data_IF_981410239785
#
_entry.id   IF_981410239785
#
_cell.length_a   1.000
_cell.length_b   1.000
_cell.length_c   1.000
_cell.angle_alpha   90.00
_cell.angle_beta   90.00
_cell.angle_gamma   90.00
#
_symmetry.space_group_name_H-M   'P 1'
#
loop_
_entity.id
_entity.type
_entity.pdbx_description
1 polymer ?
#
# COMPACT_ATOMS: atom_id res chain seq x y z
N UNK A 1 9.98 -15.49 2.44
CA UNK A 1 10.01 -14.48 3.78
C UNK A 1 8.76 -13.30 3.89
N UNK A 2 8.20 -12.95 5.22
CA UNK A 2 6.86 -11.93 4.90
C UNK A 2 7.26 -11.09 5.59
N UNK A 3 6.73 -9.67 4.55
CA UNK A 3 6.95 -8.75 5.11
C UNK A 3 5.78 -7.51 5.75
N UNK A 4 5.63 -6.77 6.64
CA UNK A 4 4.42 -6.02 6.59
C UNK A 4 4.75 -4.31 5.92
N UNK A 5 4.13 -3.46 4.86
CA UNK A 5 4.67 -2.99 4.07
C UNK A 5 3.97 -1.65 5.33
N UNK A 6 4.92 -0.70 5.19
CA UNK A 6 3.90 0.11 6.16
C UNK A 6 3.58 1.25 5.34
N UNK A 7 2.38 2.16 5.55
CA UNK A 7 1.91 3.03 4.99
C UNK A 7 2.75 3.79 4.09
N UNK A 8 3.66 4.75 4.20
CA UNK A 8 4.31 5.08 3.84
C UNK A 8 5.56 5.07 2.73
N UNK A 9 5.69 3.43 2.68
CA UNK A 9 6.09 2.94 1.63
C UNK A 9 5.42 2.99 0.51
N UNK A 10 3.88 2.53 0.65
CA UNK A 10 2.62 3.06 -0.20
C UNK A 10 2.41 4.35 -0.93
N UNK A 11 3.21 5.24 0.04
CA UNK A 11 2.61 6.44 -0.30
C UNK A 11 3.91 7.47 -1.10
N UNK A 12 5.09 6.49 -0.52
CA UNK A 12 5.85 6.72 -1.79
C UNK A 12 5.94 6.53 -3.07
N UNK A 13 5.69 5.42 -3.35
CA UNK A 13 5.00 5.74 -4.83
C UNK A 13 3.93 6.02 -5.44
N UNK A 14 2.75 6.11 -4.44
CA UNK A 14 1.80 6.71 -4.66
C UNK A 14 1.68 8.40 -5.57
N UNK A 15 2.68 9.16 -4.31
CA UNK A 15 2.65 10.33 -4.23
C UNK A 15 4.07 10.73 -5.01
N UNK A 16 5.02 9.85 -5.72
CA UNK A 16 6.02 10.04 -6.14
C UNK A 16 7.19 11.03 -5.24
N UNK A 17 7.20 10.23 -3.67
CA UNK A 17 8.39 11.30 -2.80
C UNK A 17 9.33 10.78 -3.18
N UNK A 18 10.54 11.71 -3.39
CA UNK A 18 11.87 11.81 -3.02
C UNK A 18 12.38 11.78 -1.82
N UNK A 19 13.37 11.41 -1.28
CA UNK A 19 14.41 10.15 -2.27
C UNK A 19 13.87 8.64 -2.35
N UNK A 20 12.74 8.11 -1.73
CA UNK A 20 12.58 6.95 -1.45
C UNK A 20 11.47 6.45 -2.60
N UNK A 21 11.12 7.06 -3.63
CA UNK A 21 10.67 6.55 -4.22
C UNK A 21 11.01 5.19 -5.18
N UNK A 22 12.19 5.40 -5.52
CA UNK A 22 13.00 4.36 -6.18
C UNK A 22 12.96 3.05 -5.64
N UNK A 23 13.30 3.08 -3.94
CA UNK A 23 13.13 2.12 -3.32
C UNK A 23 12.08 1.12 -2.96
N UNK A 24 10.94 1.59 -2.72
CA UNK A 24 9.98 1.76 -2.64
C UNK A 24 8.95 0.84 -3.47
N UNK A 25 8.99 1.89 -4.75
CA UNK A 25 8.96 1.14 -6.07
C UNK A 25 9.83 -0.38 -6.66
N UNK A 26 10.69 -0.53 -6.38
CA UNK A 26 11.59 -1.56 -6.38
C UNK A 26 11.06 -3.09 -5.18
N UNK A 27 10.94 -2.81 -4.41
CA UNK A 27 9.86 -3.16 -3.09
C UNK A 27 8.92 -3.86 -3.23
N UNK A 28 8.01 -2.89 -3.77
CA UNK A 28 6.02 -2.86 -4.15
C UNK A 28 6.56 -4.33 -5.28
N UNK A 29 7.20 -3.96 -6.65
CA UNK A 29 7.29 -4.73 -7.59
C UNK A 29 7.60 -6.19 -7.09
N UNK A 30 8.47 -6.18 -6.32
CA UNK A 30 8.96 -7.93 -6.27
C UNK A 30 7.38 -8.44 -4.92
N UNK A 31 6.94 -7.53 -4.29
CA UNK A 31 5.20 -7.67 -3.71
C UNK A 31 4.21 -8.04 -4.75
N UNK A 32 4.31 -7.45 -6.11
CA UNK A 32 3.10 -7.29 -7.03
C UNK A 32 3.29 -9.02 -8.06
N UNK A 33 4.91 -9.06 -7.91
CA UNK A 33 5.21 -10.28 -8.95
C UNK A 33 5.54 -11.74 -7.77
N UNK A 34 4.90 -11.69 -6.81
CA UNK A 34 4.58 -12.31 -5.78
C UNK A 34 6.15 -13.34 -5.27
N UNK A 35 6.84 -12.74 -5.39
CA UNK A 35 8.25 -12.86 -4.97
C UNK A 35 8.50 -13.08 -3.39
N UNK A 36 7.95 -11.90 -2.68
CA UNK A 36 7.84 -11.77 -1.35
C UNK A 36 6.52 -11.40 -1.01
N UNK A 37 5.83 -12.54 0.08
CA UNK A 37 4.71 -12.47 0.55
C UNK A 37 4.89 -10.95 1.37
N UNK A 38 3.68 -10.49 1.13
CA UNK A 38 3.55 -9.17 1.80
C UNK A 38 2.09 -8.45 2.34
N UNK A 39 2.20 -7.98 3.83
CA UNK A 39 1.36 -7.59 4.52
C UNK A 39 0.79 -6.05 4.48
N UNK A 40 -0.38 -5.86 4.71
CA UNK A 40 -0.42 -4.37 5.29
C UNK A 40 -1.68 -4.71 6.28
N UNK A 41 -1.41 -3.27 7.70
CA UNK A 41 -2.67 -3.51 8.45
C UNK A 41 -4.06 -2.85 7.91
N UNK A 42 -5.02 -3.11 9.11
CA UNK A 42 -6.60 -2.84 8.07
C UNK A 42 -6.08 -1.34 8.74
N UNK A 43 -5.16 -0.78 9.02
CA UNK A 43 -5.36 0.67 9.57
C UNK A 43 -4.21 1.44 8.40
N UNK A 44 -3.61 1.04 7.58
CA UNK A 44 -3.00 1.30 6.74
C UNK A 44 -3.49 1.67 5.38
N UNK A 45 -4.49 0.36 4.99
CA UNK A 45 -5.69 0.42 4.05
C UNK A 45 -6.57 1.86 4.14
N UNK A 46 -6.73 2.12 5.07
CA UNK A 46 -8.12 3.27 5.66
C UNK A 46 -6.95 4.99 5.26
N UNK A 47 -6.12 4.62 5.89
CA UNK A 47 -4.64 5.76 5.91
C UNK A 47 -4.73 6.03 4.45
N UNK A 48 -4.47 4.97 3.63
CA UNK A 48 -4.11 5.09 1.95
C UNK A 48 -5.65 5.78 1.32
N UNK A 49 -6.74 5.17 1.59
CA UNK A 49 -7.68 5.74 0.88
C UNK A 49 -8.03 7.17 1.43
N UNK A 50 -8.20 7.63 2.81
CA UNK A 50 -8.28 9.00 3.16
C UNK A 50 -7.34 9.77 1.95
N UNK A 51 -6.13 9.55 2.33
CA UNK A 51 -4.78 10.08 1.79
C UNK A 51 -4.75 10.63 0.38
N UNK A 52 -5.11 9.03 -0.80
CA UNK A 52 -5.72 9.08 -2.12
C UNK A 52 -6.87 9.94 -2.52
N UNK A 53 -8.18 10.05 -1.65
CA UNK A 53 -8.82 11.08 -1.63
C UNK A 53 -8.69 12.01 -1.72
N UNK A 54 -7.53 12.71 -0.13
CA UNK A 54 -7.69 13.79 -0.13
C UNK A 54 -6.78 14.75 -1.08
N UNK A 55 -5.99 14.10 -1.45
CA UNK A 55 -4.98 14.24 -2.84
C UNK A 55 -5.97 14.73 -4.23
N UNK A 56 -6.34 13.20 -4.52
CA UNK A 56 -7.58 13.86 -6.16
C UNK A 56 -8.58 14.21 -5.92
N UNK A 57 -9.64 14.28 -4.75
CA UNK A 57 -10.42 14.97 -4.61
C UNK A 57 -11.37 13.54 -5.11
N UNK A 58 -10.90 12.58 -5.12
CA UNK A 58 -11.92 11.40 -6.08
C UNK A 58 -11.72 10.45 -5.01
N UNK A 59 -13.67 9.52 -4.53
CA UNK A 59 -13.83 8.40 -3.93
C UNK A 59 -13.18 7.58 -5.03
N UNK A 60 -13.74 7.61 -6.08
CA UNK A 60 -13.67 6.71 -7.26
C UNK A 60 -12.00 5.91 -7.54
N UNK A 61 -11.13 7.00 -7.25
CA UNK A 61 -10.15 6.51 -7.58
C UNK A 61 -9.30 6.12 -6.12
N UNK A 62 -9.61 6.62 -5.26
CA UNK A 62 -9.52 6.06 -3.72
C UNK A 62 -9.78 4.68 -4.03
N UNK A 63 -10.88 4.28 -4.01
CA UNK A 63 -11.21 2.90 -4.33
C UNK A 63 -10.10 1.74 -5.12
N UNK A 64 -10.23 2.53 -5.82
CA UNK A 64 -9.22 1.81 -7.22
C UNK A 64 -7.97 1.95 -7.21
N UNK A 65 -7.20 2.74 -6.17
CA UNK A 65 -5.97 2.54 -5.31
C UNK A 65 -5.81 1.54 -4.17
N UNK A 66 -6.80 1.69 -3.40
CA UNK A 66 -7.21 0.69 -2.51
C UNK A 66 -7.01 -0.75 -3.16
N UNK A 67 -8.07 -0.83 -3.86
CA UNK A 67 -8.35 -2.32 -4.87
C UNK A 67 -7.18 -2.96 -5.76
N UNK A 68 -6.35 -2.26 -6.50
CA UNK A 68 -5.07 -2.64 -6.81
C UNK A 68 -3.88 -2.96 -5.92
N UNK A 69 -3.77 -2.20 -4.68
CA UNK A 69 -2.64 -2.50 -3.45
C UNK A 69 -3.49 -3.95 -2.99
N UNK A 70 -5.00 -4.05 -2.66
CA UNK A 70 -5.20 -5.32 -2.06
C UNK A 70 -4.78 -6.84 -3.01
N UNK A 71 -4.76 -6.82 -4.38
CA UNK A 71 -4.32 -7.38 -5.48
C UNK A 71 -3.36 -8.58 -4.56
N UNK A 72 -1.78 -7.78 -4.32
CA UNK A 72 -1.12 -8.23 -3.83
C UNK A 72 -0.92 -8.23 -2.91
N UNK A 73 -1.25 -7.38 -1.97
CA UNK A 73 -1.18 -7.11 -0.28
C UNK A 73 -1.97 -8.17 0.12
N UNK A 74 -1.67 -8.64 1.01
CA UNK A 74 -2.62 -9.30 1.84
C UNK A 74 -3.03 -8.80 3.45
N UNK A 75 -4.08 -8.30 3.94
CA UNK A 75 -4.76 -7.97 5.31
C UNK A 75 -3.86 -8.64 6.00
N UNK A 76 -2.98 -8.41 7.12
CA UNK A 76 -2.78 -8.57 8.24
C UNK A 76 -3.90 -8.73 9.30
N UNK A 77 -4.53 -9.84 9.72
CA UNK A 77 -5.24 -10.02 10.46
C UNK A 77 -4.74 -10.20 11.94
N UNK A 78 -4.50 -8.58 12.80
CA UNK A 78 -4.01 -8.85 14.00
C UNK A 78 -5.52 -10.22 14.99
N UNK A 79 -4.77 -11.36 15.49
CA UNK A 79 -5.47 -11.97 16.40
C UNK A 79 -5.77 -11.00 17.79
N UNK A 80 -6.50 -9.89 17.66
CA UNK A 80 -6.87 -9.61 19.13
C UNK A 80 -8.56 -10.37 19.30
N UNK A 81 -8.30 -10.81 20.28
CA UNK A 81 -9.64 -11.85 20.50
C UNK A 81 -9.63 -13.31 20.05
#
# INVERSE_FOLDING_TARGET
>A
MKIMCDTNVILDVLLEREPFVEDSYKLLKLCEEHKIESFVSASSVTDIFYLVRKYTHSTELAYKAVGKLLEFLCLLRLKFF
#
